data_IF_019965500625
#
_entry.id   IF_019965500625
#
_cell.length_a   1.000
_cell.length_b   1.000
_cell.length_c   1.000
_cell.angle_alpha   90.00
_cell.angle_beta   90.00
_cell.angle_gamma   90.00
#
_symmetry.space_group_name_H-M   'P 1'
#
loop_
_entity.id
_entity.type
_entity.pdbx_description
1 polymer ?
#
# COMPACT_ATOMS: atom_id res chain seq x y z
N UNK A 1 -44.25 28.10 16.16
CA UNK A 1 -44.15 26.45 15.80
C UNK A 1 -42.49 26.29 15.50
N UNK A 2 -42.00 25.72 16.27
CA UNK A 2 -41.04 25.81 16.39
C UNK A 2 -40.43 24.35 15.84
N UNK A 3 -39.28 24.18 14.38
CA UNK A 3 -38.40 23.30 13.88
C UNK A 3 -37.25 23.44 13.94
N UNK A 4 -37.01 23.03 14.84
CA UNK A 4 -35.10 22.59 14.81
C UNK A 4 -34.32 21.73 13.91
N UNK A 5 -33.70 22.11 13.25
CA UNK A 5 -33.10 20.84 12.71
C UNK A 5 -31.34 21.49 12.67
N UNK A 6 -31.33 20.17 13.35
CA UNK A 6 -30.03 19.33 14.09
C UNK A 6 -28.78 19.17 13.16
N UNK A 7 -27.81 19.59 13.70
CA UNK A 7 -26.49 19.03 13.32
C UNK A 7 -26.16 17.62 13.06
N UNK A 8 -25.55 17.86 11.59
CA UNK A 8 -24.78 16.22 11.28
C UNK A 8 -23.62 16.65 10.72
N UNK A 9 -22.35 16.76 11.62
CA UNK A 9 -20.80 17.04 10.92
C UNK A 9 -20.89 15.82 10.07
N UNK A 10 -20.30 15.38 8.68
CA UNK A 10 -18.56 16.37 8.60
C UNK A 10 -17.69 15.26 9.13
N UNK A 11 -17.39 14.00 9.28
CA UNK A 11 -16.18 13.58 9.72
C UNK A 11 -16.33 12.03 9.06
N UNK A 12 -15.82 11.96 7.36
CA UNK A 12 -15.19 10.92 6.62
C UNK A 12 -14.10 10.96 5.42
N UNK A 13 -13.28 11.91 5.54
CA UNK A 13 -12.24 11.62 4.72
C UNK A 13 -11.08 11.86 5.54
N UNK A 14 -10.19 11.17 4.53
CA UNK A 14 -8.42 10.65 5.32
C UNK A 14 -8.60 9.77 5.97
N UNK A 15 -8.70 8.52 5.15
CA UNK A 15 -8.37 6.94 5.73
C UNK A 15 -6.88 6.72 3.90
N UNK A 16 -7.02 7.45 3.28
CA UNK A 16 -6.17 7.05 1.80
C UNK A 16 -5.07 7.85 1.46
N UNK A 17 -4.07 8.16 2.74
CA UNK A 17 -2.93 8.43 2.38
C UNK A 17 -1.93 8.58 3.55
N UNK A 18 -0.81 7.64 3.49
CA UNK A 18 0.05 7.37 4.43
C UNK A 18 1.35 6.60 4.08
N UNK A 19 1.63 7.56 2.81
CA UNK A 19 2.96 6.51 2.24
C UNK A 19 3.67 7.85 1.62
N UNK A 20 4.17 9.28 1.72
CA UNK A 20 5.00 9.92 1.82
C UNK A 20 5.14 10.95 2.62
N UNK A 21 6.37 11.69 2.70
CA UNK A 21 7.07 13.07 3.77
C UNK A 21 6.82 12.30 4.98
N UNK A 22 8.28 11.99 5.65
CA UNK A 22 9.36 12.49 6.42
C UNK A 22 10.73 11.81 6.03
N UNK A 23 11.30 12.60 5.65
CA UNK A 23 12.49 12.29 5.65
C UNK A 23 13.21 14.13 6.21
N UNK A 24 13.91 14.01 6.98
CA UNK A 24 14.76 15.37 7.49
C UNK A 24 13.94 16.18 8.01
N UNK A 25 14.82 16.14 9.84
CA UNK A 25 15.43 16.68 10.71
C UNK A 25 15.64 16.59 11.87
N UNK A 26 16.26 16.16 13.19
CA UNK A 26 16.49 16.73 13.95
C UNK A 26 18.00 15.94 14.58
N UNK A 27 18.68 16.73 14.06
CA UNK A 27 20.81 16.40 14.51
C UNK A 27 20.44 17.42 15.78
N UNK A 28 21.35 17.38 17.19
CA UNK A 28 21.14 18.24 18.14
C UNK A 28 20.55 18.05 19.74
N UNK A 29 21.17 17.42 20.22
CA UNK A 29 22.12 17.49 20.96
C UNK A 29 22.01 18.14 22.38
N UNK A 30 21.84 17.44 23.38
CA UNK A 30 22.30 17.95 24.73
C UNK A 30 22.49 16.15 25.44
N UNK A 31 23.29 15.90 25.85
CA UNK A 31 24.40 16.21 26.97
C UNK A 31 23.53 15.67 28.15
N UNK A 32 24.13 14.59 29.13
CA UNK A 32 24.85 14.03 30.63
C UNK A 32 23.42 13.81 31.47
N UNK A 33 22.83 12.87 31.97
CA UNK A 33 23.06 12.21 33.38
C UNK A 33 23.18 10.97 33.44
N UNK A 34 24.45 11.19 34.62
CA UNK A 34 24.46 9.49 35.48
C UNK A 34 23.11 8.78 35.57
N UNK A 35 23.26 7.51 35.43
CA UNK A 35 22.28 7.08 36.74
C UNK A 35 23.23 5.86 36.57
N UNK A 36 24.43 5.24 37.48
CA UNK A 36 24.05 4.35 38.54
C UNK A 36 24.00 2.61 38.29
N UNK A 37 24.88 1.96 38.37
CA UNK A 37 25.08 0.62 38.16
C UNK A 37 23.89 -0.26 38.99
N UNK A 38 23.21 -0.79 37.49
CA UNK A 38 22.37 -2.21 37.88
C UNK A 38 23.32 -3.21 37.45
N UNK A 39 22.88 -4.26 38.42
CA UNK A 39 23.93 -5.58 38.43
C UNK A 39 23.73 -6.37 37.12
N UNK A 40 25.40 -6.47 37.07
CA UNK A 40 26.03 -7.38 35.65
C UNK A 40 25.21 -8.87 35.01
N UNK A 41 24.17 -9.09 34.38
CA UNK A 41 23.46 -10.15 34.44
C UNK A 41 24.31 -10.54 32.90
N UNK A 42 25.29 -10.30 32.48
CA UNK A 42 26.15 -11.37 31.79
C UNK A 42 26.78 -12.69 31.86
N UNK A 43 25.94 -13.77 31.85
CA UNK A 43 25.32 -14.74 32.08
C UNK A 43 25.04 -15.84 31.01
N UNK A 44 26.46 -16.10 29.50
CA UNK A 44 26.02 -17.10 28.80
C UNK A 44 25.00 -17.29 27.73
N UNK A 45 25.19 -16.22 26.72
CA UNK A 45 24.86 -16.83 25.10
C UNK A 45 25.14 -15.98 24.66
N UNK A 46 26.53 -15.77 24.46
CA UNK A 46 27.05 -14.89 23.83
C UNK A 46 27.95 -15.42 22.80
N UNK A 47 27.93 -16.39 22.47
CA UNK A 47 28.52 -17.01 20.96
C UNK A 47 27.61 -18.09 20.09
N UNK A 48 26.98 -17.48 18.76
CA UNK A 48 26.48 -17.59 17.89
C UNK A 48 25.20 -17.24 17.71
N UNK A 49 24.47 -15.65 17.59
CA UNK A 49 23.72 -15.18 17.01
C UNK A 49 24.80 -14.77 15.33
N UNK A 50 24.87 -15.97 14.83
CA UNK A 50 25.53 -15.63 13.50
C UNK A 50 24.19 -14.88 12.30
N UNK A 51 24.37 -13.82 12.47
CA UNK A 51 24.11 -12.85 11.29
C UNK A 51 22.66 -13.46 10.50
N UNK A 52 21.45 -13.52 11.57
CA UNK A 52 19.80 -13.96 11.12
C UNK A 52 19.18 -12.97 10.52
N UNK A 53 20.32 -12.50 9.62
CA UNK A 53 19.54 -11.53 8.37
C UNK A 53 19.02 -12.37 7.23
N UNK A 54 18.03 -11.96 7.28
CA UNK A 54 17.10 -12.64 5.82
C UNK A 54 17.47 -12.59 4.57
N UNK A 55 17.55 -13.68 4.10
CA UNK A 55 18.26 -13.46 2.50
C UNK A 55 18.50 -12.19 1.97
N UNK A 56 17.23 -11.82 1.49
CA UNK A 56 16.81 -10.71 0.90
C UNK A 56 16.98 -8.88 1.95
N UNK A 57 17.78 -9.19 2.88
CA UNK A 57 18.34 -8.02 4.16
C UNK A 57 19.64 -7.79 3.22
N UNK A 58 20.24 -8.83 2.76
CA UNK A 58 21.86 -8.82 2.14
C UNK A 58 21.79 -8.31 0.73
N UNK A 59 20.68 -8.12 0.09
CA UNK A 59 20.74 -7.66 -1.12
C UNK A 59 20.12 -6.35 -1.27
N UNK A 60 20.46 -5.42 -2.35
CA UNK A 60 19.96 -4.13 -2.18
C UNK A 60 19.28 -3.43 -3.40
N UNK A 61 18.44 -2.65 -3.76
CA UNK A 61 18.39 -2.25 -5.09
C UNK A 61 17.12 -3.31 -5.76
N UNK A 62 17.84 -3.23 -6.97
CA UNK A 62 16.72 -3.50 -8.34
C UNK A 62 16.53 -5.38 -7.40
N UNK A 63 17.67 -5.97 -7.16
CA UNK A 63 17.58 -7.23 -6.77
C UNK A 63 16.79 -7.68 -5.64
N UNK A 64 16.82 -6.29 -4.39
CA UNK A 64 16.01 -6.93 -3.24
C UNK A 64 14.35 -6.30 -3.68
N UNK A 65 14.34 -5.74 -4.44
CA UNK A 65 12.64 -5.49 -5.05
C UNK A 65 12.30 -6.61 -6.20
N UNK A 66 13.30 -6.96 -6.80
CA UNK A 66 12.87 -8.69 -7.42
C UNK A 66 12.53 -9.72 -6.33
N UNK A 67 12.97 -9.91 -5.25
CA UNK A 67 12.83 -10.73 -3.88
C UNK A 67 11.58 -10.31 -3.45
N UNK A 68 11.27 -9.08 -2.93
CA UNK A 68 10.13 -8.78 -2.88
C UNK A 68 8.57 -8.59 -3.33
N UNK A 69 8.28 -8.02 -4.55
CA UNK A 69 7.71 -8.14 -6.01
C UNK A 69 6.67 -9.26 -5.54
N UNK A 70 5.66 -9.15 -5.70
CA UNK A 70 4.27 -10.61 -5.85
C UNK A 70 4.50 -11.08 -7.28
N UNK A 71 4.90 -10.38 -8.34
CA UNK A 71 5.17 -10.82 -9.63
C UNK A 71 6.41 -12.13 -9.74
N UNK A 72 6.20 -13.31 -9.78
CA UNK A 72 7.48 -13.86 -9.98
C UNK A 72 8.15 -14.27 -11.52
N UNK A 73 6.87 -14.74 -11.98
CA UNK A 73 6.38 -14.68 -13.53
C UNK A 73 7.38 -13.42 -14.03
N UNK A 74 6.89 -13.63 -15.55
CA UNK A 74 7.14 -12.21 -16.26
C UNK A 74 6.37 -11.07 -16.12
N UNK A 75 6.69 -10.14 -16.16
CA UNK A 75 5.80 -8.73 -16.65
C UNK A 75 5.03 -8.28 -17.47
N UNK A 76 5.64 -9.38 -18.49
CA UNK A 76 5.15 -8.70 -19.99
C UNK A 76 3.29 -9.25 -20.17
N UNK A 77 2.81 -8.32 -20.60
CA UNK A 77 1.67 -8.44 -21.01
C UNK A 77 0.80 -7.80 -22.22
N UNK A 78 -0.08 -8.34 -22.82
CA UNK A 78 -0.43 -7.75 -24.02
C UNK A 78 -1.56 -7.16 -24.11
N UNK A 79 -1.79 -6.17 -24.17
CA UNK A 79 -3.15 -5.12 -24.50
C UNK A 79 -3.53 -4.84 -25.75
N UNK A 80 -4.66 -4.79 -26.08
CA UNK A 80 -5.73 -4.23 -26.78
C UNK A 80 -6.69 -3.43 -26.53
N UNK A 81 -6.24 -1.65 -26.12
CA UNK A 81 -7.40 -0.97 -25.61
C UNK A 81 -8.30 -0.69 -26.83
N UNK A 82 -9.64 -0.48 -26.68
CA UNK A 82 -10.85 -0.69 -27.76
C UNK A 82 -10.27 1.25 -28.12
N UNK A 83 -10.71 1.36 -29.10
CA UNK A 83 -10.94 2.67 -29.53
C UNK A 83 -11.89 3.21 -29.47
N UNK A 84 -11.95 4.29 -28.50
CA UNK A 84 -13.16 4.73 -27.89
C UNK A 84 -13.76 6.26 -28.52
N UNK A 85 -15.03 6.35 -29.10
CA UNK A 85 -15.17 7.67 -29.93
C UNK A 85 -15.56 8.64 -29.20
N UNK A 86 -15.99 8.47 -27.70
CA UNK A 86 -16.11 9.63 -26.59
C UNK A 86 -15.32 8.98 -25.30
N UNK A 87 -14.72 10.13 -24.25
CA UNK A 87 -14.48 10.26 -23.52
C UNK A 87 -13.61 11.25 -22.89
N UNK A 88 -12.54 11.33 -21.66
CA UNK A 88 -11.29 12.15 -21.88
C UNK A 88 -10.01 11.99 -22.94
N UNK A 89 -10.13 13.46 -23.33
CA UNK A 89 -9.36 13.59 -24.70
C UNK A 89 -7.95 13.81 -23.81
N UNK A 90 -7.60 14.72 -22.65
CA UNK A 90 -6.34 14.91 -22.06
C UNK A 90 -5.81 14.28 -21.13
N UNK A 91 -4.92 14.21 -20.96
CA UNK A 91 -3.65 13.72 -19.97
C UNK A 91 -3.21 12.55 -20.62
N UNK A 92 -2.37 11.43 -19.62
CA UNK A 92 -1.91 9.86 -19.89
C UNK A 92 -2.86 8.74 -19.49
N UNK A 93 -3.16 7.62 -19.91
CA UNK A 93 -3.36 6.53 -19.37
C UNK A 93 -2.07 5.49 -19.48
N UNK A 94 -1.41 5.06 -18.03
CA UNK A 94 -0.74 3.84 -18.50
C UNK A 94 -1.05 2.61 -17.88
N UNK A 95 -1.06 1.44 -18.62
CA UNK A 95 -1.33 0.44 -17.99
C UNK A 95 -0.25 -0.59 -18.23
N UNK A 96 0.57 -1.39 -17.07
CA UNK A 96 1.64 -2.41 -16.99
C UNK A 96 2.43 -1.94 -17.86
N UNK A 97 3.39 -0.88 -18.18
CA UNK A 97 3.93 -0.03 -19.09
C UNK A 97 3.35 0.46 -20.64
N UNK A 98 2.62 -0.10 -20.91
CA UNK A 98 1.62 0.08 -22.11
C UNK A 98 0.70 1.64 -22.00
N UNK A 99 1.19 2.37 -23.10
CA UNK A 99 0.47 3.95 -23.20
C UNK A 99 -0.95 3.23 -23.83
N UNK A 100 -2.15 3.68 -22.83
CA UNK A 100 -3.69 3.75 -23.15
C UNK A 100 -3.67 4.73 -24.55
N UNK A 101 -4.11 5.38 -25.63
CA UNK A 101 -4.54 6.65 -26.43
C UNK A 101 -5.72 6.90 -25.79
N UNK A 102 -6.02 8.08 -25.81
CA UNK A 102 -7.51 9.18 -25.36
C UNK A 102 -7.84 8.55 -26.84
N UNK A 103 -9.44 8.80 -26.66
CA UNK A 103 -10.74 9.00 -25.73
C UNK A 103 -10.13 7.98 -24.55
N UNK A 104 -10.53 8.46 -23.12
CA UNK A 104 -10.43 7.07 -21.88
C UNK A 104 -12.02 7.63 -21.48
N UNK A 105 -12.47 6.30 -21.94
CA UNK A 105 -13.69 6.17 -21.18
C UNK A 105 -13.48 4.51 -20.10
N UNK A 106 -13.77 5.13 -19.07
CA UNK A 106 -13.92 3.75 -17.94
C UNK A 106 -15.15 3.18 -17.20
N UNK A 107 -15.15 2.09 -16.96
CA UNK A 107 -16.03 0.77 -17.09
C UNK A 107 -16.34 0.06 -15.90
N UNK A 108 -17.42 -0.14 -15.41
CA UNK A 108 -17.36 -1.21 -14.17
C UNK A 108 -17.93 -2.15 -14.60
N UNK A 109 -17.48 -3.55 -14.17
CA UNK A 109 -18.04 -4.93 -14.71
C UNK A 109 -18.05 -5.58 -13.24
N UNK A 110 -18.71 -5.46 -12.32
CA UNK A 110 -18.53 -6.23 -10.86
C UNK A 110 -17.53 -5.48 -10.15
N UNK A 111 -16.59 -5.82 -9.66
CA UNK A 111 -15.74 -5.98 -8.96
C UNK A 111 -14.57 -5.54 -9.51
N UNK A 112 -14.04 -5.26 -10.93
CA UNK A 112 -13.49 -4.60 -12.04
C UNK A 112 -13.41 -3.17 -12.71
N UNK A 113 -12.46 -2.71 -12.80
CA UNK A 113 -12.25 -1.56 -13.71
C UNK A 113 -11.78 -1.78 -15.08
N UNK A 114 -12.39 -1.04 -16.15
CA UNK A 114 -11.86 -1.63 -17.27
C UNK A 114 -11.64 0.41 -17.60
N UNK A 115 -10.54 0.57 -18.82
CA UNK A 115 -10.17 1.32 -19.04
C UNK A 115 -9.86 0.98 -20.61
N UNK A 116 -10.94 1.84 -21.39
CA UNK A 116 -10.91 1.37 -23.09
C UNK A 116 -10.68 -0.04 -23.00
N UNK A 117 -11.90 -0.98 -22.32
CA UNK A 117 -11.72 -2.41 -22.48
C UNK A 117 -10.70 -2.71 -21.77
N UNK A 118 -9.41 -2.34 -21.35
CA UNK A 118 -8.22 -3.38 -20.72
C UNK A 118 -8.86 -3.36 -19.12
N UNK A 119 -9.02 -4.12 -18.35
CA UNK A 119 -8.92 -4.43 -17.10
C UNK A 119 -7.73 -3.95 -16.79
N UNK A 120 -7.62 -2.80 -15.95
CA UNK A 120 -6.66 -2.23 -14.89
C UNK A 120 -7.10 -2.42 -12.93
N UNK A 121 -7.93 -3.12 -12.93
CA UNK A 121 -8.13 -3.49 -11.44
C UNK A 121 -9.41 -4.54 -11.35
N UNK A 122 -8.60 -5.94 -10.52
CA UNK A 122 -7.88 -5.89 -10.41
C UNK A 122 -6.58 -6.14 -11.45
N UNK A 123 -5.08 -6.12 -10.81
CA UNK A 123 -4.43 -5.98 -11.98
C UNK A 123 -4.28 -7.57 -13.04
N UNK A 124 -4.31 -7.60 -14.50
CA UNK A 124 -3.89 -8.57 -14.94
C UNK A 124 -3.11 -9.61 -14.67
N UNK A 125 -1.61 -8.78 -14.40
CA UNK A 125 -0.63 -9.68 -14.16
C UNK A 125 -0.83 -10.13 -13.22
N UNK A 126 -1.24 -9.72 -11.72
CA UNK A 126 -1.41 -10.37 -10.61
C UNK A 126 -2.63 -11.42 -11.11
N UNK A 127 -3.39 -11.47 -11.86
CA UNK A 127 -4.75 -12.22 -11.81
C UNK A 127 -4.18 -13.80 -12.84
N UNK A 128 -3.03 -13.20 -13.49
CA UNK A 128 -2.27 -14.52 -14.05
C UNK A 128 -1.30 -15.50 -13.45
N UNK A 129 -0.77 -14.53 -12.34
CA UNK A 129 0.00 -15.37 -11.78
C UNK A 129 -0.61 -16.39 -10.50
N UNK A 130 -0.43 -17.39 -10.78
CA UNK A 130 -1.39 -17.90 -9.50
C UNK A 130 -0.74 -17.36 -8.00
N UNK A 131 -1.81 -17.64 -7.88
CA UNK A 131 -2.21 -17.18 -6.34
C UNK A 131 -0.99 -17.67 -5.83
N UNK A 132 -0.12 -17.38 -5.19
CA UNK A 132 0.53 -17.98 -4.23
C UNK A 132 0.82 -17.16 -3.60
N UNK A 133 0.02 -17.34 -2.47
CA UNK A 133 -0.12 -16.78 -0.73
C UNK A 133 1.38 -16.45 -0.96
N UNK A 134 1.24 -14.54 -0.90
CA UNK A 134 2.20 -14.38 0.03
C UNK A 134 3.40 -15.21 0.79
N UNK A 135 4.91 -15.07 0.02
CA UNK A 135 5.31 -16.30 0.28
C UNK A 135 5.26 -17.15 1.65
N UNK A 136 4.34 -18.23 1.17
CA UNK A 136 3.83 -19.07 2.24
C UNK A 136 4.33 -18.89 3.39
N UNK A 137 3.67 -17.65 4.08
CA UNK A 137 4.17 -17.21 5.26
C UNK A 137 4.39 -18.57 6.55
N UNK A 138 5.36 -18.76 7.10
CA UNK A 138 6.52 -19.88 7.63
C UNK A 138 4.93 -20.28 8.11
N UNK A 139 4.78 -21.48 8.55
CA UNK A 139 3.54 -21.95 9.73
C UNK A 139 3.29 -20.54 10.93
N UNK A 140 4.67 -20.57 11.43
CA UNK A 140 5.02 -19.94 12.58
C UNK A 140 4.49 -18.00 12.20
N UNK A 141 4.69 -17.82 11.29
CA UNK A 141 4.33 -16.64 10.55
C UNK A 141 2.50 -16.11 10.45
N UNK A 142 2.37 -18.07 9.92
CA UNK A 142 0.67 -18.21 9.48
C UNK A 142 -0.07 -17.96 11.13
N UNK A 143 0.32 -18.70 11.94
CA UNK A 143 -0.11 -18.63 13.27
C UNK A 143 -0.22 -17.29 13.87
N UNK A 144 1.32 -16.33 13.65
CA UNK A 144 1.39 -15.40 14.30
C UNK A 144 0.33 -14.14 14.10
N UNK A 145 -0.03 -14.55 12.32
CA UNK A 145 -0.51 -13.57 12.20
C UNK A 145 -2.17 -13.90 12.33
N UNK A 146 -2.80 -15.28 12.64
CA UNK A 146 -3.93 -15.30 12.87
C UNK A 146 -3.98 -15.32 14.45
N UNK A 147 -3.40 -14.76 15.22
CA UNK A 147 -3.35 -15.00 16.56
C UNK A 147 -3.05 -13.43 16.75
N UNK A 148 -2.26 -12.57 15.86
CA UNK A 148 -2.39 -11.19 15.48
C UNK A 148 -3.72 -10.62 15.71
N UNK A 149 -4.35 -11.48 14.39
CA UNK A 149 -5.80 -11.08 14.28
C UNK A 149 -7.10 -10.86 15.61
N UNK A 150 -6.80 -12.21 15.98
CA UNK A 150 -7.62 -12.17 17.50
C UNK A 150 -7.35 -11.93 18.67
N UNK A 151 -5.81 -11.27 18.67
CA UNK A 151 -5.66 -10.33 19.70
C UNK A 151 -6.06 -8.62 19.56
N UNK A 152 -6.23 -8.05 18.22
CA UNK A 152 -6.75 -6.77 17.84
C UNK A 152 -8.44 -7.04 18.24
N UNK A 153 -8.85 -7.87 17.89
CA UNK A 153 -10.07 -8.24 18.00
C UNK A 153 -10.58 -8.19 19.57
N UNK A 154 -9.79 -8.58 20.40
CA UNK A 154 -9.93 -8.64 21.96
C UNK A 154 -9.95 -7.62 22.37
N UNK A 155 -8.83 -6.99 21.82
CA UNK A 155 -8.45 -5.45 22.23
C UNK A 155 -9.39 -4.71 21.94
N UNK A 156 -10.27 -4.90 20.58
CA UNK A 156 -11.61 -3.99 20.35
C UNK A 156 -12.26 -4.34 21.32
N UNK A 157 -12.92 -5.29 21.33
CA UNK A 157 -13.84 -5.58 22.45
C UNK A 157 -13.73 -4.90 23.84
N UNK A 158 -12.37 -5.20 24.32
CA UNK A 158 -12.09 -4.36 25.57
C UNK A 158 -12.61 -2.88 25.74
N UNK A 159 -11.72 -2.27 24.28
CA UNK A 159 -11.58 -0.92 24.24
C UNK A 159 -13.48 -0.68 23.80
N UNK A 160 -14.23 -1.10 23.52
CA UNK A 160 -15.83 -0.83 23.30
C UNK A 160 -16.85 -1.24 24.83
N UNK A 161 -16.22 -2.27 25.03
CA UNK A 161 -16.83 -3.05 26.49
C UNK A 161 -16.76 -1.68 27.43
N UNK A 162 -15.59 -2.06 27.50
CA UNK A 162 -14.79 -1.47 28.68
C UNK A 162 -14.78 0.26 29.14
N UNK A 163 -15.40 0.79 27.83
CA UNK A 163 -15.40 2.20 27.82
C UNK A 163 -16.60 2.80 28.74
N UNK A 164 -17.21 1.66 29.02
CA UNK A 164 -18.85 1.66 28.91
C UNK A 164 -18.77 1.73 30.89
N UNK A 165 -17.71 1.08 31.34
CA UNK A 165 -17.51 0.11 32.84
C UNK A 165 -16.26 1.00 33.70
N UNK A 166 -15.44 1.52 32.67
CA UNK A 166 -13.84 2.11 33.18
C UNK A 166 -13.56 3.35 32.50
N UNK A 167 -12.47 3.68 33.57
CA UNK A 167 -12.20 4.96 32.85
C UNK A 167 -10.88 4.79 31.59
N UNK A 168 -10.88 5.59 30.51
CA UNK A 168 -10.16 5.41 29.13
C UNK A 168 -8.57 4.90 29.53
N UNK A 169 -8.03 5.45 30.53
CA UNK A 169 -6.88 5.13 30.79
C UNK A 169 -6.58 3.80 31.50
N UNK A 170 -7.33 2.99 32.10
CA UNK A 170 -7.90 1.71 32.48
C UNK A 170 -8.06 0.97 31.37
N UNK A 171 -8.63 1.08 30.61
CA UNK A 171 -9.15 0.65 29.12
C UNK A 171 -7.69 0.12 28.26
N UNK A 172 -6.99 1.58 28.50
CA UNK A 172 -5.86 1.56 27.36
C UNK A 172 -4.72 0.70 28.02
N UNK A 173 -4.45 0.45 29.67
CA UNK A 173 -3.77 -0.38 30.03
C UNK A 173 -3.74 -1.79 30.01
N UNK A 174 -5.03 -1.83 30.24
CA UNK A 174 -5.70 -3.66 29.64
C UNK A 174 -5.32 -3.90 28.35
N UNK A 175 -5.49 -3.02 27.66
CA UNK A 175 -5.41 -3.41 26.23
C UNK A 175 -4.42 -3.64 25.61
N UNK A 176 -3.09 -2.86 26.64
CA UNK A 176 -1.50 -2.80 26.04
C UNK A 176 -1.23 -3.72 26.82
N UNK A 177 -1.81 -4.28 28.06
CA UNK A 177 -1.19 -5.55 28.57
C UNK A 177 -1.79 -7.04 27.75
N UNK A 178 -2.82 -6.92 26.92
CA UNK A 178 -3.51 -8.14 26.17
C UNK A 178 -2.38 -8.03 25.04
N UNK A 179 -2.23 -6.86 24.55
CA UNK A 179 -1.13 -6.79 23.60
C UNK A 179 0.50 -7.71 24.03
N UNK A 180 0.69 -7.44 24.65
CA UNK A 180 2.27 -7.56 25.15
C UNK A 180 2.03 -8.99 25.92
N UNK A 181 0.86 -9.65 26.31
CA UNK A 181 0.95 -10.97 27.11
C UNK A 181 1.33 -12.42 25.45
N UNK A 182 1.48 -11.43 23.85
CA UNK A 182 1.83 -11.87 23.16
C UNK A 182 2.76 -11.74 22.64
N UNK A 183 4.15 -11.75 23.12
CA UNK A 183 5.22 -11.64 22.73
C UNK A 183 5.81 -12.62 22.09
N UNK A 184 5.20 -13.41 21.17
CA UNK A 184 5.74 -14.09 19.98
C UNK A 184 4.83 -13.31 18.70
N UNK A 185 4.05 -12.43 18.77
CA UNK A 185 3.14 -11.49 18.02
C UNK A 185 3.67 -10.21 18.14
N UNK A 186 3.79 -9.79 19.15
CA UNK A 186 4.44 -8.30 19.51
C UNK A 186 5.31 -7.86 20.38
N UNK A 187 6.54 -7.24 19.53
CA UNK A 187 8.07 -6.48 20.37
C UNK A 187 7.38 -5.43 21.47
N UNK A 188 6.55 -4.51 20.94
CA UNK A 188 5.96 -3.54 21.85
C UNK A 188 5.03 -2.72 21.12
N UNK A 189 3.98 -2.17 22.32
CA UNK A 189 2.49 -1.69 21.95
C UNK A 189 2.59 0.24 22.87
N UNK A 190 2.80 0.94 21.91
CA UNK A 190 2.48 2.20 22.71
C UNK A 190 1.35 3.08 21.67
N UNK A 191 0.42 4.26 22.63
CA UNK A 191 -0.74 4.73 22.28
C UNK A 191 -0.32 5.95 21.41
N UNK A 192 -0.84 6.17 20.11
CA UNK A 192 -0.22 7.07 20.07
C UNK A 192 -1.36 8.36 20.02
N UNK A 193 -3.16 7.88 19.64
CA UNK A 193 -3.93 9.20 20.47
C UNK A 193 -4.60 8.09 21.66
N UNK A 194 -5.92 8.73 21.68
CA UNK A 194 -6.76 8.12 22.46
C UNK A 194 -7.80 7.01 21.66
N UNK A 195 -7.36 6.76 20.51
CA UNK A 195 -7.95 5.85 20.02
C UNK A 195 -7.12 4.83 18.92
N UNK A 196 -5.83 5.13 19.25
CA UNK A 196 -4.86 4.32 18.61
C UNK A 196 -4.03 3.78 18.95
N UNK A 197 -3.42 2.62 18.80
CA UNK A 197 -2.08 1.88 19.53
C UNK A 197 -1.31 1.56 18.52
N UNK A 198 -0.22 1.86 18.14
CA UNK A 198 0.95 1.35 17.68
C UNK A 198 1.59 0.06 18.23
N UNK A 199 1.35 -0.94 17.16
CA UNK A 199 1.64 -2.86 17.72
C UNK A 199 2.96 -2.92 16.89
N UNK A 200 4.28 -3.20 17.52
CA UNK A 200 5.35 -3.52 16.81
C UNK A 200 4.89 -4.70 16.81
N UNK A 201 5.49 -5.80 15.47
CA UNK A 201 5.73 -6.90 15.29
C UNK A 201 6.69 -7.54 15.44
N UNK A 202 6.55 -8.94 15.80
CA UNK A 202 7.74 -9.84 15.93
C UNK A 202 8.18 -10.07 14.65
N UNK A 203 7.37 -11.07 13.92
CA UNK A 203 7.84 -11.26 12.62
C UNK A 203 7.46 -10.51 11.04
N UNK A 204 7.16 -9.31 10.96
CA UNK A 204 7.13 -8.74 10.10
C UNK A 204 8.06 -7.40 9.76
N UNK A 205 8.41 -7.24 11.60
CA UNK A 205 8.80 -6.11 11.83
C UNK A 205 8.28 -4.60 12.11
N UNK A 206 7.34 -4.59 11.05
CA UNK A 206 6.19 -3.66 11.01
C UNK A 206 5.19 -3.12 12.18
N UNK A 207 5.35 -1.88 12.07
CA UNK A 207 4.32 -0.98 13.23
C UNK A 207 2.90 -1.12 12.39
N UNK A 208 2.01 -1.90 13.28
CA UNK A 208 0.58 -2.04 13.12
C UNK A 208 -0.27 -0.97 13.50
N UNK A 209 -0.87 -0.30 13.03
CA UNK A 209 -1.59 0.76 13.65
C UNK A 209 -3.16 -0.01 13.82
N UNK A 210 -3.05 -0.14 15.35
CA UNK A 210 -4.69 -0.77 15.93
C UNK A 210 -5.59 0.98 16.18
N UNK A 211 -6.56 0.79 15.47
CA UNK A 211 -7.96 1.62 15.61
C UNK A 211 -8.75 1.05 16.35
N UNK A 212 -9.54 2.03 17.54
CA UNK A 212 -10.43 1.70 18.39
C UNK A 212 -11.70 2.40 17.83
N UNK A 213 -12.94 1.67 17.98
CA UNK A 213 -14.52 2.17 18.25
C UNK A 213 -14.46 2.49 19.46
N UNK A 214 -15.61 2.96 19.74
CA UNK A 214 -16.42 3.02 21.06
C UNK A 214 -17.99 2.17 20.65
N UNK A 215 -17.84 1.93 19.31
CA UNK A 215 -19.24 1.14 18.97
C UNK A 215 -18.76 -0.39 18.87
N UNK A 216 -19.46 -1.38 19.57
CA UNK A 216 -18.94 -2.97 19.53
C UNK A 216 -18.85 -3.19 18.22
N UNK A 217 -17.65 -4.22 17.55
CA UNK A 217 -17.79 -4.66 16.36
C UNK A 217 -19.22 -5.10 16.38
N UNK A 218 -19.53 -4.76 15.25
CA UNK A 218 -21.12 -5.26 15.04
C UNK A 218 -21.06 -6.61 13.98
N UNK A 219 -20.97 -7.53 14.49
CA UNK A 219 -21.06 -9.06 14.33
C UNK A 219 -22.21 -9.42 13.13
N UNK A 220 -21.36 -8.74 11.27
CA UNK A 220 -22.16 -8.70 10.23
C UNK A 220 -22.89 -10.14 9.77
N UNK A 221 -23.69 -10.82 9.38
CA UNK A 221 -24.44 -11.69 9.08
C UNK A 221 -23.79 -12.01 7.80
N UNK A 222 -22.99 -13.12 7.20
CA UNK A 222 -22.51 -13.32 5.95
C UNK A 222 -22.62 -12.49 4.69
N UNK A 223 -24.44 -12.78 5.09
CA UNK A 223 -25.07 -11.38 3.75
C UNK A 223 -24.66 -10.38 4.01
N UNK A 224 -24.87 -9.66 5.10
CA UNK A 224 -24.35 -8.20 5.81
C UNK A 224 -22.95 -7.89 5.23
N UNK A 225 -22.14 -8.69 5.78
CA UNK A 225 -20.77 -8.52 5.09
C UNK A 225 -20.54 -8.63 3.72
N UNK A 226 -21.11 -9.23 3.26
CA UNK A 226 -20.46 -9.38 1.87
C UNK A 226 -21.77 -8.34 1.56
N UNK A 227 -22.72 -7.73 1.91
CA UNK A 227 -23.18 -6.68 0.92
C UNK A 227 -22.11 -5.08 1.11
N UNK A 228 -21.98 -5.06 2.56
CA UNK A 228 -21.13 -4.21 2.73
C UNK A 228 -19.55 -3.96 1.83
N UNK A 229 -19.32 -5.06 1.79
CA UNK A 229 -17.81 -5.21 1.06
C UNK A 229 -18.21 -4.43 -0.24
N UNK A 230 -19.63 -4.68 -1.17
CA UNK A 230 -19.62 -4.86 -2.57
C UNK A 230 -19.96 -3.02 -2.24
N UNK A 231 -20.65 -2.58 -1.34
CA UNK A 231 -21.27 -0.87 -1.20
C UNK A 231 -19.54 -0.29 -0.93
N UNK A 232 -18.62 -1.08 -0.17
CA UNK A 232 -17.39 0.00 0.08
C UNK A 232 -16.78 -0.32 -1.45
N UNK A 233 -16.65 -1.33 -1.86
CA UNK A 233 -15.48 -1.26 -3.17
C UNK A 233 -16.48 -0.70 -4.14
N UNK A 234 -17.74 -0.51 -4.46
CA UNK A 234 -18.38 0.59 -5.42
C UNK A 234 -18.01 1.81 -4.84
N UNK A 235 -17.68 2.55 -3.62
CA UNK A 235 -17.57 3.74 -3.59
C UNK A 235 -16.26 3.98 -3.28
N UNK A 236 -15.52 2.62 -3.58
CA UNK A 236 -14.32 3.30 -3.60
C UNK A 236 -13.62 3.28 -5.32
N UNK A 237 -14.58 2.68 -5.77
CA UNK A 237 -14.41 2.53 -7.19
C UNK A 237 -14.88 3.97 -7.70
N UNK A 238 -16.28 4.27 -7.41
CA UNK A 238 -16.70 5.52 -7.69
C UNK A 238 -15.50 7.04 -7.39
N UNK A 239 -14.93 6.97 -5.83
CA UNK A 239 -14.63 7.90 -5.46
C UNK A 239 -13.11 7.95 -6.98
N UNK A 240 -12.12 6.73 -6.95
CA UNK A 240 -11.24 6.42 -7.69
C UNK A 240 -11.26 7.22 -9.15
N UNK A 241 -12.57 6.81 -9.77
CA UNK A 241 -13.23 7.47 -11.56
C UNK A 241 -13.56 8.89 -11.27
N UNK A 242 -13.69 9.38 -10.26
CA UNK A 242 -13.83 11.15 -9.55
C UNK A 242 -12.46 11.47 -10.12
N UNK A 243 -11.30 10.69 -9.06
CA UNK A 243 -10.02 11.29 -9.31
C UNK A 243 -9.24 11.01 -10.23
N UNK A 244 -9.58 9.94 -10.69
CA UNK A 244 -9.13 10.11 -12.37
C UNK A 244 -9.54 11.09 -13.26
N UNK A 245 -10.75 10.95 -13.07
CA UNK A 245 -11.44 12.09 -14.61
C UNK A 245 -10.46 13.34 -14.03
N UNK A 246 -10.99 14.21 -13.00
CA UNK A 246 -10.06 15.15 -12.72
C UNK A 246 -8.20 15.27 -12.80
N UNK A 247 -7.87 13.92 -12.58
CA UNK A 247 -6.53 13.92 -13.01
C UNK A 247 -5.90 13.91 -14.41
N UNK A 248 -6.82 13.45 -15.30
CA UNK A 248 -6.73 12.99 -16.50
C UNK A 248 -7.06 14.50 -17.27
N UNK A 249 -8.37 15.08 -16.90
CA UNK A 249 -8.99 16.83 -17.07
C UNK A 249 -8.18 17.77 -17.21
N UNK A 250 -7.07 17.55 -16.13
CA UNK A 250 -5.76 18.70 -16.09
C UNK A 250 -4.67 18.15 -16.99
N UNK A 251 -5.07 16.88 -17.79
CA UNK A 251 -3.72 16.88 -18.35
C UNK A 251 -2.62 16.11 -17.70
N UNK A 252 -2.71 15.77 -16.94
CA UNK A 252 -2.02 14.65 -15.59
C UNK A 252 -1.50 13.26 -15.93
N UNK A 253 -0.64 12.52 -15.63
CA UNK A 253 -0.63 11.21 -15.86
C UNK A 253 -1.03 9.77 -14.67
N UNK A 254 -2.11 9.05 -15.45
CA UNK A 254 -2.37 8.25 -14.28
C UNK A 254 -1.91 6.58 -14.76
N UNK A 255 -1.65 6.23 -13.97
CA UNK A 255 -0.58 4.81 -14.06
C UNK A 255 -0.93 3.48 -13.18
N UNK A 256 -1.30 2.48 -13.58
CA UNK A 256 -2.32 1.04 -13.55
C UNK A 256 -0.50 0.14 -13.32
N UNK A 257 -0.14 -0.30 -12.16
CA UNK A 257 0.76 -1.11 -11.85
C UNK A 257 0.37 -2.31 -11.71
N UNK A 258 1.17 -3.52 -12.60
CA UNK A 258 1.34 -4.56 -12.53
C UNK A 258 1.37 -5.35 -11.31
N UNK A 259 1.59 -4.74 -9.89
CA UNK A 259 1.23 -5.26 -8.68
C UNK A 259 0.14 -4.56 -7.86
N UNK A 260 -0.97 -4.00 -8.86
CA UNK A 260 -2.27 -3.59 -8.57
C UNK A 260 -2.33 -2.47 -8.03
N UNK A 261 -1.42 -1.95 -7.52
CA UNK A 261 -1.44 -0.26 -7.22
C UNK A 261 -1.93 0.25 -8.36
N UNK A 262 -2.24 1.69 -8.13
CA UNK A 262 -2.79 2.46 -8.96
C UNK A 262 -2.46 3.78 -8.30
N UNK A 263 -1.99 4.80 -9.02
CA UNK A 263 -2.33 6.12 -9.06
C UNK A 263 -1.62 7.48 -10.37
N UNK A 264 -1.95 8.66 -9.35
CA UNK A 264 -1.55 9.76 -10.33
C UNK A 264 0.12 9.77 -9.95
N UNK A 265 0.96 10.40 -11.34
CA UNK A 265 2.28 10.22 -11.31
C UNK A 265 2.74 11.57 -12.32
N UNK A 266 2.21 12.57 -11.34
CA UNK A 266 2.61 14.23 -11.79
C UNK A 266 1.95 14.38 -12.87
N UNK A 267 2.92 15.25 -13.33
CA UNK A 267 2.32 15.98 -14.84
C UNK A 267 3.12 15.44 -16.08
N UNK A 268 2.60 15.05 -17.30
CA UNK A 268 2.71 14.08 -18.38
C UNK A 268 3.96 14.80 -19.12
N UNK A 269 3.94 16.01 -19.41
CA UNK A 269 5.13 16.97 -20.28
C UNK A 269 6.62 15.86 -20.52
N UNK A 270 7.17 15.60 -19.52
CA UNK A 270 8.14 14.73 -18.81
C UNK A 270 8.39 13.63 -19.69
N UNK A 271 7.33 12.86 -19.55
CA UNK A 271 7.21 11.47 -18.90
C UNK A 271 7.42 10.87 -20.61
N UNK A 272 6.83 10.78 -21.32
CA UNK A 272 6.79 10.38 -22.87
C UNK A 272 8.12 10.19 -23.20
N UNK A 273 8.73 11.32 -23.78
CA UNK A 273 9.81 11.71 -24.15
C UNK A 273 11.02 11.49 -23.67
N UNK A 274 11.05 11.41 -22.29
CA UNK A 274 12.21 10.75 -21.48
C UNK A 274 12.40 9.32 -21.70
N UNK A 275 11.38 8.43 -21.54
CA UNK A 275 10.68 7.04 -21.91
C UNK A 275 11.47 6.74 -22.98
N UNK A 276 11.30 7.11 -24.10
CA UNK A 276 11.77 6.88 -25.28
C UNK A 276 12.99 7.10 -25.54
N UNK A 277 13.80 8.65 -24.78
CA UNK A 277 15.17 8.84 -25.08
C UNK A 277 15.75 7.81 -24.35
N UNK A 278 15.51 7.06 -23.21
CA UNK A 278 15.98 6.03 -22.14
C UNK A 278 16.23 4.81 -23.33
N UNK A 279 14.50 4.19 -24.11
CA UNK A 279 14.40 3.44 -24.34
C UNK A 279 15.36 3.15 -25.30
N UNK A 280 15.66 4.79 -26.47
CA UNK A 280 16.53 4.56 -27.84
C UNK A 280 17.86 4.50 -27.18
N UNK A 281 18.38 4.64 -26.14
CA UNK A 281 20.04 5.20 -25.84
C UNK A 281 20.55 3.59 -25.91
N UNK A 282 21.79 3.59 -27.25
CA UNK A 282 22.06 2.40 -26.99
C UNK A 282 23.43 1.56 -26.17
N UNK A 283 23.55 0.88 -25.75
CA UNK A 283 24.37 0.03 -24.98
C UNK A 283 24.53 0.03 -23.41
N UNK A 284 22.91 0.42 -23.52
CA UNK A 284 22.47 0.52 -21.69
C UNK A 284 21.83 -1.42 -21.71
N UNK A 285 21.99 -2.04 -20.81
CA UNK A 285 21.46 -3.16 -20.51
C UNK A 285 20.00 -2.94 -19.70
N UNK A 286 19.69 -4.07 -19.73
CA UNK A 286 17.61 -3.74 -18.81
C UNK A 286 17.66 -3.28 -17.89
N UNK A 287 18.94 -4.16 -17.05
CA UNK A 287 18.76 -3.21 -15.28
C UNK A 287 19.28 -1.49 -15.45
N UNK A 288 20.11 -1.70 -16.24
CA UNK A 288 20.67 0.01 -16.30
C UNK A 288 19.35 0.95 -17.16
N UNK A 289 18.22 0.43 -18.12
CA UNK A 289 17.30 1.10 -17.99
C UNK A 289 16.32 0.85 -17.36
N UNK A 290 16.24 -0.07 -16.36
CA UNK A 290 15.01 0.18 -14.98
C UNK A 290 15.67 1.31 -14.30
N UNK A 291 16.85 1.11 -13.84
CA UNK A 291 17.40 2.53 -12.73
C UNK A 291 17.54 3.50 -13.74
N UNK A 292 17.61 3.71 -14.51
CA UNK A 292 17.54 5.34 -15.14
C UNK A 292 15.93 5.17 -14.55
N UNK A 293 14.85 4.49 -15.93
CA UNK A 293 13.83 4.60 -15.35
C UNK A 293 13.33 5.30 -14.24
N UNK A 294 13.64 4.12 -13.30
CA UNK A 294 12.87 4.41 -12.30
C UNK A 294 13.77 5.70 -11.36
N UNK A 295 14.97 6.39 -11.75
CA UNK A 295 15.58 7.35 -11.15
C UNK A 295 15.06 8.90 -11.84
N UNK A 296 15.03 8.92 -13.09
CA UNK A 296 14.48 10.02 -13.98
C UNK A 296 12.89 10.00 -14.35
N UNK A 297 12.14 9.21 -14.22
CA UNK A 297 10.87 9.18 -14.58
C UNK A 297 9.63 8.72 -13.32
N UNK A 298 10.20 7.38 -12.80
CA UNK A 298 9.33 6.57 -11.96
C UNK A 298 9.49 7.11 -10.43
N UNK A 299 10.02 7.66 -10.34
CA UNK A 299 9.87 8.77 -9.06
C UNK A 299 10.72 7.72 -7.78
N UNK A 300 11.79 6.85 -7.94
CA UNK A 300 12.23 5.95 -7.36
C UNK A 300 11.68 4.67 -7.48
N UNK A 301 10.33 4.75 -8.07
CA UNK A 301 9.23 3.34 -7.64
C UNK A 301 10.47 2.06 -8.78
N UNK A 302 10.59 1.21 -8.50
CA UNK A 302 11.36 -0.20 -9.51
C UNK A 302 9.85 -0.66 -10.00
N UNK A 303 8.65 -0.82 -9.63
CA UNK A 303 7.34 -1.49 -9.79
C UNK A 303 6.95 -0.85 -11.34
N UNK A 304 7.03 0.33 -11.55
CA UNK A 304 6.82 1.70 -12.64
C UNK A 304 7.95 1.03 -14.02
N UNK A 305 9.43 1.36 -13.38
CA UNK A 305 10.77 0.77 -14.04
C UNK A 305 10.32 -0.20 -14.86
N UNK A 306 9.98 -1.31 -14.11
CA UNK A 306 10.15 -2.57 -14.93
C UNK A 306 8.73 -3.10 -15.51
N UNK A 307 7.53 -2.43 -15.38
CA UNK A 307 6.96 -2.45 -16.38
C UNK A 307 6.78 -2.11 -17.53
N UNK A 308 7.59 -0.80 -17.32
CA UNK A 308 7.60 0.28 -18.74
C UNK A 308 9.12 -0.83 -19.34
N UNK A 309 9.97 -1.48 -18.85
CA UNK A 309 11.08 -1.93 -19.48
C UNK A 309 10.67 -3.54 -20.05
N UNK A 310 9.44 -3.90 -19.71
CA UNK A 310 8.95 -5.17 -19.94
C UNK A 310 7.68 -5.64 -20.93
N UNK A 311 7.17 -3.95 -20.82
CA UNK A 311 6.45 -3.67 -21.64
C UNK A 311 6.71 -2.72 -22.96
N UNK A 312 7.61 -1.74 -22.83
CA UNK A 312 7.62 -0.94 -24.32
C UNK A 312 7.74 -1.29 -25.72
N UNK A 313 6.18 -0.65 -25.93
CA UNK A 313 6.48 -0.96 -27.76
C UNK A 313 6.92 0.80 -27.65
N UNK A 314 7.53 1.18 -29.20
CA UNK A 314 7.66 2.34 -29.28
C UNK A 314 6.38 2.90 -30.53
N UNK A 315 5.62 2.29 -30.54
CA UNK A 315 4.43 2.83 -31.67
C UNK A 315 3.76 3.18 -30.65
N UNK A 316 3.34 2.89 -29.87
CA UNK A 316 2.49 3.07 -28.35
C UNK A 316 3.15 4.61 -27.55
N UNK A 317 4.28 4.51 -27.49
CA UNK A 317 5.05 5.53 -26.71
C UNK A 317 5.29 6.88 -27.81
N UNK A 318 5.15 6.57 -28.83
CA UNK A 318 5.17 7.99 -30.16
C UNK A 318 3.38 8.44 -30.05
N UNK A 319 3.65 9.38 -28.96
CA UNK A 319 2.58 10.11 -28.75
C UNK A 319 2.08 11.02 -29.88
N UNK A 320 1.27 11.35 -30.58
CA UNK A 320 1.14 12.04 -31.49
C UNK A 320 0.79 13.45 -31.25
N UNK A 321 1.99 14.54 -31.60
CA UNK A 321 1.90 15.97 -31.25
C UNK A 321 0.78 16.41 -31.43
#
# INVERSE_FOLDING_TARGET
MKIKILHVELILVCLFFAGTVCREAFAQGTSDKKSEAGPDVRGQNGKEAKDARLPWEKETGLKQHMMLTRIKGSRKIDIHPVKQAEGITTGLVIAYGHVISPPYKFEYQGKKLFVNGVQVRPSLVLEREPRQLLPLLTRGQAEATFKGTQIQRAAQELYSSGLKTKPLKEVQAEIVALVMKSTDVFLRAEWISDRALNAKEVVSGAVSEMRFSADPPVELTPKESQRREEENARWENEELTSRMRRVLGAGHCWIFLSQGTAGDQGEFGIFGPKVNQIMAELGLTREQRIEKIKAEVGRGRYEFALDVVDNYDPAEWKLKE
#
